data_IF_294904337411
#
_entry.id   IF_294904337411
#
_cell.length_a   1.000
_cell.length_b   1.000
_cell.length_c   1.000
_cell.angle_alpha   90.00
_cell.angle_beta   90.00
_cell.angle_gamma   90.00
#
_symmetry.space_group_name_H-M   'P 1'
#
loop_
_entity.id
_entity.type
_entity.pdbx_description
1 polymer ?
#
# COMPACT_ATOMS: atom_id res chain seq x y z
N UNK A 1 -40.92 26.16 13.41
CA UNK A 1 -40.82 25.25 12.83
C UNK A 1 -39.58 25.40 11.32
N UNK A 2 -39.74 26.12 10.79
CA UNK A 2 -38.81 26.19 9.50
C UNK A 2 -37.16 26.44 9.96
N UNK A 3 -36.92 27.42 11.52
CA UNK A 3 -35.85 27.59 11.53
C UNK A 3 -35.05 26.07 11.81
N UNK A 4 -35.64 24.94 12.51
CA UNK A 4 -35.21 24.04 12.76
C UNK A 4 -34.23 22.81 11.16
N UNK A 5 -35.37 23.18 10.81
CA UNK A 5 -34.90 22.36 9.30
C UNK A 5 -33.90 23.13 8.30
N UNK A 6 -34.12 24.48 8.17
CA UNK A 6 -32.62 25.23 7.90
C UNK A 6 -31.55 24.96 8.19
N UNK A 7 -31.51 24.75 10.14
CA UNK A 7 -30.10 24.54 10.82
C UNK A 7 -29.52 22.95 10.69
N UNK A 8 -30.48 22.01 10.21
CA UNK A 8 -30.45 20.80 9.97
C UNK A 8 -29.99 20.59 8.53
N UNK A 9 -30.39 21.42 7.55
CA UNK A 9 -29.86 21.19 6.22
C UNK A 9 -28.41 22.43 5.96
N UNK A 10 -28.34 23.16 7.07
CA UNK A 10 -26.77 23.83 7.08
C UNK A 10 -25.37 22.71 7.92
N UNK A 11 -26.34 22.10 8.76
CA UNK A 11 -25.17 20.63 9.57
C UNK A 11 -24.90 19.93 8.00
N UNK A 12 -25.97 19.21 7.64
CA UNK A 12 -25.74 18.13 6.24
C UNK A 12 -24.87 18.69 5.35
N UNK A 13 -24.87 20.07 5.15
CA UNK A 13 -24.23 20.13 3.87
C UNK A 13 -22.67 20.44 4.56
N UNK A 14 -22.30 20.85 5.84
CA UNK A 14 -21.23 20.72 6.24
C UNK A 14 -20.34 19.54 6.34
N UNK A 15 -20.84 18.53 6.70
CA UNK A 15 -21.12 17.40 6.79
C UNK A 15 -20.34 16.56 5.13
N UNK A 16 -20.96 16.99 4.34
CA UNK A 16 -20.66 16.82 2.80
C UNK A 16 -19.28 17.42 2.64
N UNK A 17 -19.48 18.50 3.13
CA UNK A 17 -17.92 18.94 2.46
C UNK A 17 -16.99 18.93 3.14
N UNK A 18 -16.65 18.68 4.38
CA UNK A 18 -15.85 18.21 5.03
C UNK A 18 -15.31 15.90 4.72
N UNK A 19 -16.89 15.63 4.41
CA UNK A 19 -16.74 14.19 3.75
C UNK A 19 -16.02 14.12 2.17
N UNK A 20 -16.35 15.08 1.23
CA UNK A 20 -15.79 15.68 0.48
C UNK A 20 -13.98 15.78 0.12
N UNK A 21 -14.38 16.76 1.35
CA UNK A 21 -12.51 17.24 0.95
C UNK A 21 -11.79 16.57 1.53
N UNK A 22 -12.01 15.24 2.66
CA UNK A 22 -11.30 13.86 2.95
C UNK A 22 -11.11 12.80 1.89
N UNK A 23 -12.20 13.35 0.83
CA UNK A 23 -12.04 12.07 -0.17
C UNK A 23 -10.71 12.79 -1.65
N UNK A 24 -11.18 14.22 -1.56
CA UNK A 24 -9.92 14.69 -2.56
C UNK A 24 -8.44 14.77 -1.56
N UNK A 25 -8.38 14.44 -0.58
CA UNK A 25 -6.82 14.54 -0.64
C UNK A 25 -6.43 12.95 -0.67
N UNK A 26 -7.04 12.30 -0.58
CA UNK A 26 -6.67 10.78 -0.42
C UNK A 26 -5.93 10.62 -1.41
N UNK A 27 -4.36 10.02 -1.44
CA UNK A 27 -3.34 9.98 -2.50
C UNK A 27 -3.91 8.46 -2.81
N UNK A 28 -4.12 8.18 -3.77
CA UNK A 28 -4.55 7.42 -4.92
C UNK A 28 -3.46 6.36 -5.76
N UNK A 29 -2.74 5.33 -5.60
CA UNK A 29 -1.96 4.61 -6.19
C UNK A 29 -2.04 4.39 -7.49
N UNK A 30 -1.21 4.83 -8.11
CA UNK A 30 -1.46 4.74 -9.65
C UNK A 30 -1.57 3.59 -10.02
N UNK A 31 -2.28 3.49 -11.11
CA UNK A 31 -2.55 2.06 -11.60
C UNK A 31 -1.55 1.12 -12.23
N UNK A 32 -0.24 2.04 -12.82
CA UNK A 32 0.97 1.27 -13.36
C UNK A 32 1.43 0.65 -12.42
N UNK A 33 1.49 1.07 -11.07
CA UNK A 33 1.89 -0.08 -9.77
C UNK A 33 1.34 -1.54 -9.36
N UNK A 34 0.55 -1.59 -10.19
CA UNK A 34 -0.78 -2.83 -9.84
C UNK A 34 -0.23 -4.06 -11.17
N UNK A 35 -0.33 -4.89 -9.97
CA UNK A 35 0.04 -6.12 -10.81
C UNK A 35 1.37 -7.20 -10.28
N UNK A 36 2.26 -7.59 -11.15
CA UNK A 36 2.96 -8.73 -10.78
C UNK A 36 4.18 -8.29 -11.26
N UNK A 37 5.42 -7.95 -10.61
CA UNK A 37 6.66 -7.61 -10.83
C UNK A 37 7.47 -8.81 -10.44
N UNK A 38 8.42 -9.22 -11.20
CA UNK A 38 9.40 -9.94 -10.61
C UNK A 38 10.88 -9.19 -10.73
N UNK A 39 11.24 -9.47 -9.54
CA UNK A 39 13.15 -9.35 -9.42
C UNK A 39 14.29 -9.88 -11.13
N UNK A 40 14.50 -8.79 -11.59
CA UNK A 40 15.67 -9.32 -12.33
C UNK A 40 16.89 -8.83 -12.21
N UNK A 41 16.92 -7.68 -11.94
CA UNK A 41 18.49 -7.22 -11.30
C UNK A 41 18.54 -6.55 -10.09
N UNK A 42 19.26 -6.20 -9.57
CA UNK A 42 19.10 -5.68 -8.45
C UNK A 42 20.78 -4.73 -8.35
N UNK A 43 20.84 -3.51 -7.69
CA UNK A 43 21.60 -2.62 -7.51
C UNK A 43 22.36 -2.44 -5.60
N UNK A 44 23.42 -2.57 -5.72
CA UNK A 44 24.14 -2.14 -3.80
C UNK A 44 23.25 -3.08 -3.05
N UNK A 45 22.66 -4.92 -3.62
CA UNK A 45 21.88 -4.88 -2.51
C UNK A 45 22.89 -5.63 -1.59
N UNK A 46 23.77 -6.38 -1.72
CA UNK A 46 24.71 -6.86 -0.89
C UNK A 46 25.27 -5.77 0.41
N UNK A 47 25.60 -4.71 0.00
CA UNK A 47 25.67 -3.53 0.94
C UNK A 47 24.63 -3.15 2.03
N UNK A 48 23.92 -2.90 0.98
CA UNK A 48 22.16 -2.85 1.87
C UNK A 48 22.10 -3.70 2.90
N UNK A 49 22.19 -5.41 2.61
CA UNK A 49 22.25 -5.87 4.00
C UNK A 49 22.87 -6.46 4.86
N UNK A 50 24.48 -6.08 4.31
CA UNK A 50 25.22 -6.02 5.02
C UNK A 50 24.90 -4.94 6.23
N UNK A 51 24.75 -3.83 6.05
CA UNK A 51 24.44 -2.28 6.53
C UNK A 51 23.44 -2.71 7.69
N UNK A 52 22.55 -3.54 6.80
CA UNK A 52 21.26 -4.43 7.85
C UNK A 52 21.29 -5.31 9.21
N UNK A 53 22.91 -6.11 8.91
CA UNK A 53 23.18 -6.99 9.94
C UNK A 53 22.93 -8.20 9.29
N UNK A 54 23.15 -8.75 8.07
CA UNK A 54 22.53 -9.78 8.04
C UNK A 54 24.38 -10.59 8.02
N UNK A 55 24.24 -11.72 7.96
CA UNK A 55 25.34 -12.34 8.14
C UNK A 55 25.60 -13.26 6.88
N UNK A 56 26.82 -13.00 6.32
CA UNK A 56 27.59 -13.37 4.90
C UNK A 56 26.37 -14.44 4.20
N UNK A 57 26.28 -15.65 4.83
CA UNK A 57 25.57 -16.46 4.25
C UNK A 57 24.06 -16.70 4.01
N UNK A 58 23.49 -15.51 4.85
CA UNK A 58 21.71 -15.09 4.34
C UNK A 58 21.97 -14.17 3.49
N UNK A 59 22.66 -13.31 3.18
CA UNK A 59 22.94 -12.30 2.05
C UNK A 59 23.56 -12.92 1.03
N UNK A 60 24.57 -14.10 0.85
CA UNK A 60 24.56 -15.12 -0.58
C UNK A 60 23.06 -15.97 -0.96
N UNK A 61 22.52 -16.42 0.03
CA UNK A 61 20.91 -16.53 -0.38
C UNK A 61 19.72 -15.99 -0.72
N UNK A 62 20.22 -14.72 -0.03
CA UNK A 62 18.80 -14.04 -0.24
C UNK A 62 19.43 -12.75 -1.99
N UNK A 63 20.29 -12.78 -2.68
CA UNK A 63 20.41 -12.72 -4.07
C UNK A 63 20.57 -13.93 -4.74
N UNK A 64 20.63 -14.56 -4.29
CA UNK A 64 19.88 -15.84 -5.09
C UNK A 64 18.41 -16.20 -5.44
N UNK A 65 18.22 -15.84 -4.58
CA UNK A 65 16.46 -16.28 -4.30
C UNK A 65 15.59 -15.08 -5.39
N UNK A 66 15.03 -15.85 -6.20
CA UNK A 66 13.80 -14.90 -6.77
C UNK A 66 12.76 -14.20 -6.00
N UNK A 67 12.28 -13.00 -6.72
CA UNK A 67 11.51 -12.77 -5.74
C UNK A 67 10.25 -11.76 -6.83
N UNK A 68 9.33 -12.07 -6.25
CA UNK A 68 8.00 -11.53 -7.18
C UNK A 68 6.92 -10.86 -6.16
N UNK A 69 7.03 -9.61 -6.76
CA UNK A 69 5.96 -8.70 -5.23
C UNK A 69 4.88 -8.70 -6.36
N UNK A 70 3.54 -8.96 -5.61
CA UNK A 70 2.46 -8.41 -6.11
C UNK A 70 1.65 -7.12 -5.52
N UNK A 71 1.30 -6.20 -6.43
CA UNK A 71 0.23 -5.35 -5.76
C UNK A 71 -1.12 -5.14 -6.67
N UNK A 72 -2.32 -5.31 -5.07
CA UNK A 72 -3.29 -5.25 -5.68
C UNK A 72 -4.48 -4.67 -4.99
N UNK A 73 -5.26 -3.92 -5.88
CA UNK A 73 -6.59 -3.93 -4.92
C UNK A 73 -6.71 -4.82 -3.57
N UNK A 74 -6.85 -3.71 -2.35
CA UNK A 74 -7.32 -4.64 -1.06
C UNK A 74 -8.90 -5.46 -1.50
N UNK A 75 -8.87 -7.40 -0.86
CA UNK A 75 -9.76 -8.03 -0.56
C UNK A 75 -10.92 -7.23 -0.28
N UNK A 76 -10.61 -6.29 0.86
CA UNK A 76 -11.77 -6.15 1.83
C UNK A 76 -13.04 -5.23 1.01
N UNK A 77 -12.48 -4.92 0.03
CA UNK A 77 -13.45 -3.92 -0.81
C UNK A 77 -13.70 -2.66 -0.79
N UNK A 78 -12.68 -1.80 0.55
CA UNK A 78 -12.70 -0.65 1.08
C UNK A 78 -12.28 0.06 0.10
N UNK A 79 -12.43 1.56 -0.31
CA UNK A 79 -11.67 2.32 -1.29
C UNK A 79 -10.44 2.93 -0.51
N UNK A 80 -9.63 3.18 -1.89
CA UNK A 80 -7.98 3.24 -1.43
C UNK A 80 -6.84 2.35 0.05
N UNK A 81 -7.60 1.52 -0.27
CA UNK A 81 -6.76 0.08 0.05
C UNK A 81 -6.08 -0.82 -0.90
N UNK A 82 -4.55 -1.14 -0.46
CA UNK A 82 -3.82 -2.28 -1.14
C UNK A 82 -3.92 -3.72 -0.68
N UNK A 83 -3.28 -4.69 -1.41
CA UNK A 83 -3.13 -5.24 -0.49
C UNK A 83 -1.20 -6.00 -0.97
N UNK A 84 -0.36 -6.36 -0.66
CA UNK A 84 1.05 -6.25 -1.10
C UNK A 84 1.53 -7.97 -1.13
N UNK A 85 1.65 -8.66 -1.69
CA UNK A 85 2.37 -9.81 -1.45
C UNK A 85 4.05 -9.90 -1.70
N UNK A 86 4.94 -10.34 -1.23
CA UNK A 86 6.24 -10.61 -1.79
C UNK A 86 6.11 -11.90 -1.36
N UNK A 87 6.18 -12.96 -2.96
CA UNK A 87 6.66 -14.23 -2.94
C UNK A 87 8.13 -14.51 -3.37
N UNK A 88 8.67 -15.32 -2.30
CA UNK A 88 10.15 -16.30 -2.88
C UNK A 88 10.03 -17.10 -2.74
N UNK A 89 11.18 -17.85 -3.10
CA UNK A 89 11.00 -19.49 -3.48
C UNK A 89 11.38 -20.18 -1.97
N UNK A 90 11.70 -18.86 -0.75
CA UNK A 90 11.71 -19.59 0.55
C UNK A 90 10.64 -19.35 1.91
N UNK A 91 10.30 -18.09 1.64
CA UNK A 91 9.06 -16.93 2.32
C UNK A 91 8.39 -16.26 1.74
N UNK A 92 7.00 -16.32 2.01
CA UNK A 92 5.91 -15.36 1.34
C UNK A 92 6.04 -14.40 2.77
N UNK A 93 5.60 -13.09 2.01
CA UNK A 93 5.01 -11.81 3.03
C UNK A 93 4.61 -11.47 2.56
N UNK A 94 2.93 -10.83 3.39
CA UNK A 94 1.87 -10.51 2.64
C UNK A 94 1.54 -9.54 3.58
N UNK A 95 0.93 -8.49 3.17
CA UNK A 95 0.59 -6.92 3.81
C UNK A 95 -0.44 -6.72 3.09
N UNK A 96 -1.78 -6.68 3.76
CA UNK A 96 -3.51 -6.24 3.81
C UNK A 96 -3.65 -5.15 3.99
N UNK A 97 -4.94 -4.84 3.65
CA UNK A 97 -5.79 -3.46 3.38
C UNK A 97 -3.98 -2.07 3.93
N UNK A 98 -3.75 -2.11 3.17
CA UNK A 98 -2.85 -0.69 3.60
C UNK A 98 -3.00 0.28 2.44
N UNK A 99 -2.92 1.83 3.66
CA UNK A 99 -3.24 2.96 2.89
C UNK A 99 -2.45 3.49 2.88
N UNK A 100 -2.27 4.47 1.47
CA UNK A 100 -1.14 5.72 1.45
C UNK A 100 -1.41 6.46 2.08
N UNK A 101 -0.35 6.95 3.04
CA UNK A 101 0.10 7.96 3.86
C UNK A 101 0.48 9.81 3.08
#
# INVERSE_FOLDING_TARGET
MMERIFLQMSGSLYVAVTALLLCVGAKRLPDKFLGRFKLEKSINLDEYLAARGYRWLTRRLIMLASVTKIIKKAASGLPLRYDMDTLTWKKNVFYRDFVLG
#
